data_IF_144525863836
#
_entry.id   IF_144525863836
#
_cell.length_a   1.000
_cell.length_b   1.000
_cell.length_c   1.000
_cell.angle_alpha   90.00
_cell.angle_beta   90.00
_cell.angle_gamma   90.00
#
_symmetry.space_group_name_H-M   'P 1'
#
loop_
_entity.id
_entity.type
_entity.pdbx_description
1 polymer ?
#
# COMPACT_ATOMS: atom_id res chain seq x y z
N UNK A 1 -3.61 2.12 -20.24
CA UNK A 1 -5.01 1.43 -19.85
C UNK A 1 -4.60 1.49 -18.47
N UNK A 2 -5.61 2.20 -17.44
CA UNK A 2 -5.67 1.44 -16.06
C UNK A 2 -6.44 0.18 -16.14
N UNK A 3 -5.47 -0.84 -14.92
CA UNK A 3 -6.05 -1.53 -14.61
C UNK A 3 -6.43 -2.18 -13.31
N UNK A 4 -7.36 -2.79 -12.62
CA UNK A 4 -8.03 -3.30 -11.63
C UNK A 4 -6.53 -3.36 -10.70
N UNK A 5 -6.74 -2.82 -9.34
CA UNK A 5 -6.09 -2.91 -8.38
C UNK A 5 -4.34 -1.36 -8.57
N UNK A 6 -4.76 -1.37 -9.74
CA UNK A 6 -3.46 -0.10 -9.53
C UNK A 6 -3.63 0.76 -8.98
N UNK A 7 -2.78 1.69 -8.46
CA UNK A 7 -2.75 3.18 -8.00
C UNK A 7 -2.26 4.56 -8.51
N UNK A 8 -3.13 5.38 -8.48
CA UNK A 8 -2.56 6.26 -9.58
C UNK A 8 -2.46 7.11 -8.33
N UNK A 9 -1.48 8.70 -8.24
CA UNK A 9 -1.55 9.60 -8.14
C UNK A 9 -1.39 11.28 -8.55
N UNK A 10 -1.99 11.93 -8.43
CA UNK A 10 -2.03 13.37 -9.17
C UNK A 10 -0.36 13.92 -8.11
N UNK A 11 0.44 14.34 -9.27
CA UNK A 11 2.05 15.15 -8.61
C UNK A 11 1.52 16.78 -8.07
N UNK A 12 0.54 17.02 -8.44
CA UNK A 12 0.07 18.78 -8.09
C UNK A 12 -0.56 18.78 -6.59
N UNK A 13 -1.76 18.24 -6.71
CA UNK A 13 -3.05 18.04 -5.28
C UNK A 13 -2.15 16.99 -4.49
N UNK A 14 -1.80 15.53 -4.95
CA UNK A 14 -1.34 15.41 -3.65
C UNK A 14 -2.65 13.72 -4.21
N UNK A 15 -3.76 13.83 -4.73
CA UNK A 15 -4.55 12.57 -4.79
C UNK A 15 -4.37 11.62 -4.96
N UNK A 16 -4.17 10.48 -4.40
CA UNK A 16 -3.90 8.94 -4.36
C UNK A 16 -5.47 8.43 -4.65
N UNK A 17 -5.73 7.26 -5.71
CA UNK A 17 -6.57 7.00 -5.95
C UNK A 17 -6.30 4.92 -6.45
N UNK A 18 -7.48 4.49 -6.30
CA UNK A 18 -7.35 2.93 -6.88
C UNK A 18 -8.42 2.47 -7.61
N UNK A 19 -7.64 1.73 -8.23
CA UNK A 19 -8.84 1.52 -9.83
C UNK A 19 -9.58 0.50 -9.10
N UNK A 20 -10.57 -0.08 -8.95
CA UNK A 20 -11.85 -0.73 -8.77
C UNK A 20 -12.48 -1.81 -10.20
N UNK A 21 -12.57 -1.30 -10.66
CA UNK A 21 -12.09 -1.87 -12.78
C UNK A 21 -11.93 -0.76 -13.58
N UNK A 22 -10.89 -1.85 -14.46
CA UNK A 22 -10.09 -1.04 -15.32
C UNK A 22 -11.07 -0.84 -17.27
N UNK A 23 -10.58 0.01 -17.52
CA UNK A 23 -10.93 0.90 -19.22
C UNK A 23 -10.12 1.47 -19.79
N UNK A 24 -10.54 2.00 -20.96
CA UNK A 24 -9.19 2.39 -21.70
C UNK A 24 -9.13 3.54 -21.55
N UNK A 25 -9.96 4.41 -20.76
CA UNK A 25 -9.50 5.82 -20.51
C UNK A 25 -8.53 6.50 -19.58
N UNK A 26 -7.97 7.34 -19.85
CA UNK A 26 -6.25 8.02 -18.78
C UNK A 26 -7.33 8.38 -18.22
N UNK A 27 -6.78 8.53 -16.41
CA UNK A 27 -6.88 9.16 -15.51
C UNK A 27 -6.44 10.44 -15.72
N UNK A 28 -7.33 11.64 -15.16
CA UNK A 28 -6.51 13.20 -15.11
C UNK A 28 -7.52 13.52 -14.19
N UNK A 29 -5.69 14.91 -13.57
CA UNK A 29 -5.97 14.81 -12.19
C UNK A 29 -5.62 16.25 -12.14
N UNK A 30 -5.72 17.57 -12.01
CA UNK A 30 -5.40 18.75 -12.61
C UNK A 30 -4.53 19.10 -13.99
N UNK A 31 -5.42 18.83 -15.01
CA UNK A 31 -5.43 19.05 -16.32
C UNK A 31 -4.35 17.96 -16.78
N UNK A 32 -3.40 17.36 -16.07
CA UNK A 32 -2.68 16.34 -16.38
C UNK A 32 -2.86 14.74 -16.22
N UNK A 33 -2.16 13.77 -17.15
CA UNK A 33 -2.10 12.16 -16.14
C UNK A 33 -1.92 12.26 -15.06
N UNK A 34 -2.72 11.16 -13.93
CA UNK A 34 -2.07 11.14 -13.58
C UNK A 34 -0.66 9.62 -12.67
N UNK A 35 -0.05 9.94 -11.97
CA UNK A 35 0.93 8.74 -12.62
C UNK A 35 0.81 7.60 -12.11
N UNK A 36 1.06 6.53 -12.50
CA UNK A 36 0.86 5.39 -11.99
C UNK A 36 2.27 5.02 -10.70
N UNK A 37 1.51 4.50 -9.79
CA UNK A 37 2.54 4.29 -8.56
C UNK A 37 2.72 2.97 -8.48
N UNK A 38 4.13 2.64 -9.65
CA UNK A 38 4.56 1.25 -9.23
C UNK A 38 5.13 0.83 -8.09
N UNK A 39 4.32 -0.48 -7.87
CA UNK A 39 5.14 -1.01 -6.33
C UNK A 39 6.43 -1.34 -6.04
N UNK A 40 7.57 -0.50 -5.27
CA UNK A 40 8.54 -1.16 -4.63
C UNK A 40 8.71 -2.07 -4.28
N UNK A 41 9.99 -3.39 -3.92
CA UNK A 41 10.51 -3.66 -3.88
C UNK A 41 11.80 -4.11 -3.25
N UNK A 42 13.34 -3.25 -4.10
CA UNK A 42 14.20 -3.62 -3.91
C UNK A 42 14.83 -2.30 -4.07
N UNK A 43 14.41 -1.63 -3.58
CA UNK A 43 15.51 -0.28 -3.55
C UNK A 43 15.55 0.29 -2.06
N UNK A 44 16.44 1.38 -2.29
CA UNK A 44 16.80 2.23 -1.04
C UNK A 44 15.77 2.09 -0.06
N UNK A 45 15.95 2.19 1.48
CA UNK A 45 14.72 2.10 2.26
C UNK A 45 14.07 1.08 2.79
N UNK A 46 14.43 -0.08 1.49
CA UNK A 46 13.20 -1.54 1.70
C UNK A 46 13.16 -2.03 3.37
N UNK A 47 14.16 -1.82 4.06
CA UNK A 47 14.39 -2.55 5.29
C UNK A 47 12.89 -1.94 6.22
N UNK A 48 12.66 -0.77 6.04
CA UNK A 48 11.87 0.21 6.77
C UNK A 48 9.99 0.21 5.80
N UNK A 49 10.06 -0.45 4.75
CA UNK A 49 9.00 -0.37 3.61
C UNK A 49 8.73 -1.04 3.53
N UNK A 50 9.24 -2.49 3.04
CA UNK A 50 8.67 -3.73 3.07
C UNK A 50 7.92 -4.84 3.91
N UNK A 51 6.59 -4.83 3.71
CA UNK A 51 6.03 -5.34 4.55
C UNK A 51 6.30 -6.73 5.07
N UNK A 52 6.09 -7.07 6.34
CA UNK A 52 6.89 -8.17 6.77
C UNK A 52 5.53 -8.46 7.80
N UNK A 53 5.23 -9.79 6.61
CA UNK A 53 3.70 -10.86 6.96
C UNK A 53 4.24 -11.61 8.66
N UNK A 54 3.55 -11.67 9.34
CA UNK A 54 3.75 -12.81 10.18
C UNK A 54 2.21 -13.55 10.48
N UNK A 55 2.28 -14.76 10.32
CA UNK A 55 1.21 -16.12 10.12
C UNK A 55 0.46 -16.10 11.77
N UNK A 56 -0.32 -16.25 11.84
CA UNK A 56 -0.92 -17.18 13.79
C UNK A 56 -2.40 -16.72 13.58
N UNK A 57 -2.41 -18.14 14.05
CA UNK A 57 -4.24 -18.56 14.80
C UNK A 57 -5.26 -17.76 14.29
N UNK A 58 -4.90 -18.35 12.82
CA UNK A 58 -6.03 -17.85 11.67
C UNK A 58 -6.02 -16.12 11.54
N UNK A 59 -4.68 -15.53 11.68
CA UNK A 59 -4.63 -14.44 11.58
C UNK A 59 -3.49 -13.78 10.59
N UNK A 60 -3.96 -12.64 10.07
CA UNK A 60 -1.97 -12.16 9.44
C UNK A 60 -2.09 -10.69 10.28
N UNK A 61 -0.51 -10.69 10.62
CA UNK A 61 0.05 -9.90 11.05
C UNK A 61 1.49 -8.91 10.26
N UNK A 62 0.87 -7.87 9.71
CA UNK A 62 1.46 -7.03 8.97
C UNK A 62 2.06 -6.07 9.58
N UNK A 63 3.69 -5.51 9.55
CA UNK A 63 4.48 -4.87 10.17
C UNK A 63 4.85 -4.51 9.28
N UNK A 64 5.21 -3.04 8.65
CA UNK A 64 6.01 -2.03 7.83
C UNK A 64 7.46 -1.72 7.99
N UNK A 65 8.21 -2.47 7.63
CA UNK A 65 9.84 -2.59 7.64
C UNK A 65 9.91 -3.94 8.69
N UNK A 66 10.67 -4.57 8.53
CA UNK A 66 12.20 -5.17 9.16
C UNK A 66 12.72 -4.10 10.62
N UNK A 67 12.23 -3.18 10.40
CA UNK A 67 12.99 -1.87 10.95
C UNK A 67 12.00 -1.16 10.81
N UNK A 68 11.47 -0.59 12.01
CA UNK A 68 9.37 -0.34 11.90
C UNK A 68 9.77 1.01 11.16
N UNK A 69 8.72 1.58 10.32
CA UNK A 69 8.95 2.75 9.63
C UNK A 69 8.80 3.95 10.61
N UNK A 70 9.01 4.94 10.78
CA UNK A 70 8.61 6.51 10.82
C UNK A 70 7.41 6.21 10.94
N UNK A 71 6.54 6.80 12.05
CA UNK A 71 5.14 7.52 12.41
C UNK A 71 5.23 8.77 12.73
N UNK A 72 5.78 10.02 11.81
CA UNK A 72 6.01 11.30 12.12
C UNK A 72 4.53 12.04 10.91
N UNK A 73 4.06 12.95 11.96
CA UNK A 73 3.19 14.19 11.41
C UNK A 73 2.83 14.05 9.64
N UNK A 74 3.97 14.60 9.18
CA UNK A 74 4.20 14.31 7.59
C UNK A 74 4.69 13.22 6.95
N UNK A 75 4.92 12.08 7.50
CA UNK A 75 5.98 10.93 6.98
C UNK A 75 5.39 9.91 7.65
N UNK A 76 4.11 8.71 7.46
CA UNK A 76 3.80 8.00 8.12
C UNK A 76 3.50 6.85 7.04
N UNK A 77 3.17 5.78 7.71
CA UNK A 77 2.39 5.07 6.76
C UNK A 77 0.99 5.16 6.89
N UNK A 78 0.03 5.76 5.69
CA UNK A 78 -1.32 5.98 5.73
C UNK A 78 -2.08 4.43 5.71
N UNK A 79 -1.50 3.63 4.71
CA UNK A 79 -2.35 2.33 4.50
C UNK A 79 -1.69 1.41 4.47
N UNK A 80 -2.07 0.17 5.03
CA UNK A 80 -1.82 -1.24 4.89
C UNK A 80 -2.67 -2.15 4.55
N UNK A 81 -2.51 -2.73 3.16
CA UNK A 81 -3.75 -3.51 2.79
C UNK A 81 -3.19 -4.96 2.50
N UNK A 82 -3.90 -6.08 2.09
CA UNK A 82 -4.42 -7.34 1.97
C UNK A 82 -4.69 -7.57 0.74
N UNK A 83 -4.35 -8.15 -0.22
CA UNK A 83 -4.88 -8.71 -1.70
C UNK A 83 -4.79 -10.69 -1.26
N UNK A 84 -5.99 -11.17 -0.85
CA UNK A 84 -6.05 -12.95 -0.66
C UNK A 84 -6.10 -13.36 -2.15
N UNK A 85 -5.64 -14.59 -1.85
CA UNK A 85 -5.78 -15.58 -3.16
C UNK A 85 -6.94 -15.69 -3.74
N UNK A 86 -8.23 -15.53 -3.27
CA UNK A 86 -9.46 -15.62 -3.72
C UNK A 86 -9.89 -13.57 -4.09
N UNK A 87 -9.20 -13.26 -4.36
CA UNK A 87 -8.68 -11.28 -4.47
C UNK A 87 -9.88 -10.63 -3.93
N UNK A 88 -10.04 -11.09 -2.60
CA UNK A 88 -10.85 -10.29 -1.36
C UNK A 88 -9.00 -9.21 -1.34
N UNK A 89 -10.08 -7.96 -0.62
CA UNK A 89 -9.05 -6.59 -0.34
C UNK A 89 -9.55 -6.16 0.98
N UNK A 90 -8.44 -6.57 1.95
CA UNK A 90 -8.91 -5.86 3.37
C UNK A 90 -7.62 -4.43 3.78
N UNK A 91 -8.20 -3.41 3.88
CA UNK A 91 -7.81 -2.42 4.32
C UNK A 91 -7.47 -1.82 5.68
N UNK A 92 -6.48 -1.21 6.04
CA UNK A 92 -6.65 -0.62 7.15
C UNK A 92 -5.39 0.60 7.24
N UNK A 93 -6.21 1.73 7.34
CA UNK A 93 -5.44 2.93 6.74
C UNK A 93 -5.15 3.18 8.66
N UNK A 94 -4.32 3.92 8.44
CA UNK A 94 -3.10 4.63 10.25
C UNK A 94 -3.07 5.98 10.13
N UNK A 95 -2.96 6.28 11.34
CA UNK A 95 -2.57 7.78 11.13
C UNK A 95 -0.91 8.36 11.89
N UNK A 96 -1.10 8.87 11.68
CA UNK A 96 0.69 9.59 12.68
C UNK A 96 0.36 9.14 14.12
N UNK A 97 1.87 8.26 14.32
CA UNK A 97 1.97 8.16 15.42
C UNK A 97 1.38 7.06 15.99
N UNK A 98 0.85 6.13 15.22
CA UNK A 98 0.12 4.50 15.23
C UNK A 98 1.29 4.15 14.81
N UNK A 99 1.18 2.59 15.58
CA UNK A 99 2.42 1.33 15.41
C UNK A 99 2.21 1.15 13.72
N UNK A 100 3.50 1.06 13.25
CA UNK A 100 3.01 1.02 11.46
C UNK A 100 3.01 -0.37 11.26
N UNK A 101 1.87 -1.24 11.91
CA UNK A 101 1.24 -2.55 12.04
C UNK A 101 -0.16 -2.88 11.78
N UNK A 102 -0.77 -3.81 11.20
CA UNK A 102 -1.94 -3.88 11.07
C UNK A 102 -2.28 -5.79 11.35
N UNK A 103 -3.56 -6.38 12.09
CA UNK A 103 -3.77 -7.38 12.33
C UNK A 103 -5.06 -7.70 11.32
N UNK A 104 -4.79 -9.12 10.37
CA UNK A 104 -6.17 -9.04 9.69
C UNK A 104 -6.68 -10.43 9.88
N UNK A 105 -7.95 -10.82 9.99
CA UNK A 105 -8.78 -12.11 10.08
C UNK A 105 -8.68 -12.66 9.00
N UNK A 106 -7.43 -12.80 7.99
CA UNK A 106 -7.15 -13.79 7.18
C UNK A 106 -6.24 -14.84 6.97
N UNK A 107 -6.37 -15.71 6.35
CA UNK A 107 -5.19 -16.88 6.28
C UNK A 107 -4.40 -16.75 4.87
N UNK A 108 -5.51 -16.71 3.73
CA UNK A 108 -4.99 -16.73 2.37
C UNK A 108 -4.49 -15.89 1.81
N UNK A 109 -2.87 -15.05 2.05
CA UNK A 109 -2.81 -13.82 1.71
C UNK A 109 -1.66 -13.81 -0.04
N UNK A 110 -1.95 -13.42 -0.87
CA UNK A 110 -1.26 -13.13 -2.31
C UNK A 110 -0.80 -12.20 -2.67
N UNK A 111 -0.67 -11.00 -1.93
CA UNK A 111 -0.43 -9.49 -1.83
C UNK A 111 -0.56 -8.90 -0.68
N UNK A 112 0.58 -8.33 -0.20
CA UNK A 112 0.42 -7.06 0.70
C UNK A 112 1.47 -5.95 0.02
N UNK A 113 0.51 -4.71 0.72
CA UNK A 113 1.00 -3.32 0.02
C UNK A 113 0.88 -2.65 1.84
N UNK A 114 1.81 -1.65 1.31
CA UNK A 114 1.56 -0.26 2.48
C UNK A 114 1.63 1.10 1.47
N UNK A 115 1.48 2.20 2.00
CA UNK A 115 1.46 3.47 1.58
C UNK A 115 2.00 4.22 2.04
N UNK A 116 3.55 4.74 2.10
CA UNK A 116 4.28 5.91 2.57
C UNK A 116 3.64 7.15 2.21
N UNK A 117 3.50 8.07 2.47
CA UNK A 117 3.07 9.29 2.60
C UNK A 117 4.12 10.36 1.71
N UNK A 118 5.36 9.81 1.81
CA UNK A 118 6.76 10.54 0.87
C UNK A 118 7.22 9.40 -0.08
N UNK A 119 7.89 7.98 0.60
CA UNK A 119 8.44 7.65 -0.19
C UNK A 119 7.00 6.43 -1.32
N UNK A 120 6.14 6.39 -1.05
CA UNK A 120 5.29 5.90 -1.91
C UNK A 120 4.16 4.59 -1.50
N UNK A 121 4.48 3.70 -2.23
CA UNK A 121 3.32 2.50 -2.88
C UNK A 121 4.83 1.41 -2.93
N UNK A 122 4.86 0.62 -1.88
CA UNK A 122 5.87 -0.66 -1.28
C UNK A 122 4.77 -2.13 -1.26
N UNK A 123 5.26 -2.97 -1.96
CA UNK A 123 4.65 -4.53 -1.76
C UNK A 123 5.47 -5.51 -1.60
N UNK A 124 4.86 -6.57 -1.32
CA UNK A 124 5.30 -8.29 -0.73
C UNK A 124 4.38 -8.79 -1.01
N UNK A 125 5.12 -9.84 -2.09
CA UNK A 125 3.95 -11.36 -2.35
C UNK A 125 4.14 -12.22 -1.41
N UNK A 126 3.39 -13.00 -0.99
CA UNK A 126 3.34 -14.01 0.22
C UNK A 126 3.33 -15.51 -0.59
#
# INVERSE_FOLDING_TARGET
>A
MAKRYEIYKCEICGNVVEVIHGSFGQLVCCGQPMKLMEAKKEEEGYEKHLPVIEKGDGKIKVKVGSILHPMEEKHFIEMIEIITADDKILRKYLNPRDEPEAEFDVEDVKEVREYCTIHGLWKRES
#
